data_IF_507786537700
#
_entry.id   IF_507786537700
#
_cell.length_a   1.000
_cell.length_b   1.000
_cell.length_c   1.000
_cell.angle_alpha   90.00
_cell.angle_beta   90.00
_cell.angle_gamma   90.00
#
_symmetry.space_group_name_H-M   'P 1'
#
loop_
_entity.id
_entity.type
_entity.pdbx_description
1 polymer ?
#
# COMPACT_ATOMS: atom_id res chain seq x y z
N UNK A 1 18.29 25.22 -8.70
CA UNK A 1 17.49 24.07 -8.57
C UNK A 1 16.88 24.53 -7.07
N UNK A 2 17.64 25.41 -6.04
CA UNK A 2 16.13 25.77 -5.00
C UNK A 2 15.57 26.73 -4.96
N UNK A 3 15.56 27.73 -5.90
CA UNK A 3 14.20 28.27 -6.29
C UNK A 3 12.89 27.74 -7.19
N UNK A 4 13.71 26.27 -7.66
CA UNK A 4 12.54 25.63 -8.49
C UNK A 4 12.17 24.59 -7.43
N UNK A 5 12.78 23.96 -6.11
CA UNK A 5 12.28 23.21 -5.22
C UNK A 5 11.53 24.26 -4.19
N UNK A 6 11.86 25.38 -4.09
CA UNK A 6 11.11 26.38 -3.07
C UNK A 6 9.29 26.71 -4.05
N UNK A 7 9.85 26.91 -5.22
CA UNK A 7 8.64 27.18 -5.85
C UNK A 7 7.48 26.09 -6.18
N UNK A 8 8.00 25.16 -5.91
CA UNK A 8 7.08 23.77 -5.84
C UNK A 8 6.69 23.48 -4.83
N UNK A 9 7.69 23.17 -2.91
CA UNK A 9 6.65 23.52 -2.24
C UNK A 9 5.70 25.04 -1.58
N UNK A 10 6.01 26.26 -1.94
CA UNK A 10 4.94 27.36 -1.75
C UNK A 10 3.80 26.10 -2.85
N UNK A 11 3.76 26.21 -3.85
CA UNK A 11 2.24 25.39 -4.94
C UNK A 11 1.67 24.50 -3.74
N UNK A 12 2.16 23.35 -3.39
CA UNK A 12 1.80 22.34 -2.36
C UNK A 12 1.47 22.92 -1.21
N UNK A 13 1.78 24.31 -0.88
CA UNK A 13 0.85 24.44 0.45
C UNK A 13 -0.35 25.00 0.11
N UNK A 14 -0.74 25.56 -0.99
CA UNK A 14 -2.14 26.03 -1.28
C UNK A 14 -2.91 24.04 -1.65
N UNK A 15 -2.57 23.05 -1.58
CA UNK A 15 -3.16 21.38 -1.67
C UNK A 15 -3.74 21.56 -0.15
N UNK A 16 -5.39 20.76 -0.08
CA UNK A 16 -5.84 20.17 1.08
C UNK A 16 -5.62 18.87 1.58
N UNK A 17 -5.10 18.04 0.52
CA UNK A 17 -5.00 16.53 0.85
C UNK A 17 -2.89 16.58 1.05
N UNK A 18 -2.51 15.32 1.75
CA UNK A 18 -1.53 15.09 1.95
C UNK A 18 -1.00 14.10 0.40
N UNK A 19 -2.48 13.86 -0.33
CA UNK A 19 -2.10 12.77 -1.28
C UNK A 19 -1.96 13.65 -2.93
N UNK A 20 -3.13 14.52 -2.97
CA UNK A 20 -2.71 15.85 -3.84
C UNK A 20 -1.36 16.62 -3.86
N UNK A 21 -0.42 16.66 -2.54
CA UNK A 21 0.23 17.59 -2.27
C UNK A 21 1.72 16.09 -2.75
N UNK A 22 1.55 15.25 -2.48
CA UNK A 22 2.67 13.92 -3.08
C UNK A 22 2.16 13.39 -4.12
N UNK A 23 1.60 13.90 -5.02
CA UNK A 23 1.26 13.47 -6.58
C UNK A 23 1.76 14.54 -7.28
N UNK A 24 1.52 15.90 -6.61
CA UNK A 24 1.87 17.03 -7.10
C UNK A 24 3.29 17.29 -7.56
N UNK A 25 3.97 17.25 -6.03
CA UNK A 25 5.66 17.45 -6.18
C UNK A 25 6.07 15.99 -6.60
N UNK A 26 5.83 14.93 -6.71
CA UNK A 26 6.21 13.96 -7.48
C UNK A 26 6.22 14.19 -9.48
N UNK A 27 5.17 15.03 -9.64
CA UNK A 27 4.84 15.02 -11.07
C UNK A 27 5.94 15.97 -11.38
N UNK A 28 5.89 17.20 -10.33
CA UNK A 28 7.04 17.94 -10.64
C UNK A 28 8.44 17.79 -10.72
N UNK A 29 9.05 17.22 -10.05
CA UNK A 29 10.44 16.59 -9.50
C UNK A 29 10.87 15.47 -10.79
N UNK A 30 9.22 14.65 -10.84
CA UNK A 30 10.13 13.65 -12.11
C UNK A 30 10.09 14.34 -13.92
N UNK A 31 9.24 15.57 -13.88
CA UNK A 31 9.82 16.39 -15.00
C UNK A 31 11.10 16.86 -14.93
N UNK A 32 11.66 17.53 -13.76
CA UNK A 32 13.24 18.11 -13.52
C UNK A 32 14.11 17.31 -13.73
N UNK A 33 14.14 16.01 -13.22
CA UNK A 33 14.77 15.01 -13.09
C UNK A 33 14.99 14.24 -14.90
N UNK A 34 13.91 14.39 -15.43
CA UNK A 34 13.82 14.11 -16.79
C UNK A 34 15.00 15.26 -17.88
N UNK A 35 15.29 16.00 -17.47
CA UNK A 35 15.65 17.06 -18.05
C UNK A 35 16.97 17.55 -17.55
N UNK A 36 17.18 17.17 -15.65
CA UNK A 36 18.68 17.65 -15.30
C UNK A 36 19.50 16.27 -15.66
N UNK A 37 19.10 14.66 -16.01
CA UNK A 37 19.64 13.40 -15.97
C UNK A 37 20.63 13.78 -17.71
N UNK A 38 20.31 14.77 -18.54
CA UNK A 38 21.45 14.94 -19.84
C UNK A 38 22.42 15.75 -18.76
N UNK A 39 23.00 16.08 -17.94
CA UNK A 39 24.02 16.95 -17.76
C UNK A 39 24.70 16.19 -16.80
N UNK A 40 26.30 16.74 -17.27
CA UNK A 40 27.58 15.52 -17.11
C UNK A 40 27.71 16.40 -15.20
N UNK A 41 27.00 17.47 -14.76
CA UNK A 41 27.19 17.50 -13.04
C UNK A 41 26.19 18.05 -12.36
N UNK A 42 25.35 17.01 -12.65
CA UNK A 42 23.85 17.15 -11.82
C UNK A 42 23.89 16.50 -10.88
N UNK A 43 25.20 15.40 -10.34
CA UNK A 43 25.16 13.98 -9.58
C UNK A 43 24.24 14.18 -8.51
N UNK A 44 25.18 15.26 -7.68
CA UNK A 44 24.39 15.25 -5.80
C UNK A 44 22.89 16.09 -5.99
N UNK A 45 22.61 16.78 -6.92
CA UNK A 45 21.53 17.71 -7.51
C UNK A 45 20.44 16.38 -7.78
N UNK A 46 20.90 15.41 -8.64
CA UNK A 46 20.08 14.08 -9.21
C UNK A 46 19.71 12.98 -7.85
N UNK A 47 20.52 13.08 -7.00
CA UNK A 47 20.11 12.03 -5.82
C UNK A 47 19.59 12.86 -4.72
N UNK A 48 19.47 14.18 -4.67
CA UNK A 48 18.62 14.79 -3.81
C UNK A 48 17.25 14.87 -4.32
N UNK A 49 16.93 15.21 -5.55
CA UNK A 49 15.59 14.72 -6.23
C UNK A 49 15.00 13.57 -5.60
N UNK A 50 15.42 12.22 -6.35
CA UNK A 50 15.57 11.30 -6.50
C UNK A 50 15.31 10.61 -4.63
N UNK A 51 16.00 11.39 -3.92
CA UNK A 51 15.83 10.96 -2.11
C UNK A 51 14.08 11.83 -1.79
N UNK A 52 13.95 13.20 -2.22
CA UNK A 52 12.40 13.59 -2.58
C UNK A 52 11.69 12.91 -3.65
N UNK A 53 11.65 12.18 -4.56
CA UNK A 53 10.55 11.44 -4.99
C UNK A 53 10.54 10.39 -4.67
N UNK A 54 11.59 9.70 -3.83
CA UNK A 54 11.25 8.07 -2.78
C UNK A 54 10.37 8.51 -1.77
N UNK A 55 10.43 9.71 -1.22
CA UNK A 55 10.08 10.13 -0.17
C UNK A 55 7.92 10.36 -0.19
N UNK A 56 8.34 10.89 -1.61
CA UNK A 56 7.06 11.02 -1.86
C UNK A 56 5.84 9.81 -2.40
N UNK A 57 6.92 8.90 -3.09
CA UNK A 57 6.63 7.85 -3.14
C UNK A 57 5.95 6.81 -2.04
N UNK A 58 6.64 7.09 -0.73
CA UNK A 58 6.15 6.37 0.32
C UNK A 58 4.99 6.60 0.84
N UNK A 59 4.87 8.32 1.06
CA UNK A 59 3.32 8.63 1.54
C UNK A 59 2.25 8.41 0.37
N UNK A 60 2.70 7.83 -0.90
CA UNK A 60 1.84 7.91 -1.84
C UNK A 60 1.23 5.91 -0.98
N UNK A 61 2.37 4.99 -1.41
CA UNK A 61 2.19 3.69 -1.06
C UNK A 61 1.55 3.43 0.45
N UNK A 62 1.73 4.20 1.10
CA UNK A 62 0.97 4.43 2.70
C UNK A 62 -0.24 4.92 2.58
N UNK A 63 -0.85 6.17 1.72
CA UNK A 63 -2.03 6.63 1.67
C UNK A 63 -3.10 5.65 1.24
N UNK A 64 -2.44 4.89 -0.03
CA UNK A 64 -3.02 3.89 -1.05
C UNK A 64 -3.16 2.79 -0.33
N UNK A 65 -2.71 2.07 0.32
CA UNK A 65 -2.81 0.84 1.08
C UNK A 65 -3.48 1.33 2.54
N UNK A 66 -3.37 2.18 3.31
CA UNK A 66 -4.46 2.83 4.20
C UNK A 66 -5.85 2.59 3.60
N UNK A 67 -6.01 3.51 2.42
CA UNK A 67 -7.46 3.36 1.75
C UNK A 67 -7.79 2.48 1.70
N UNK A 68 -7.19 1.36 1.17
CA UNK A 68 -7.61 -0.26 0.30
C UNK A 68 -7.97 -0.62 1.73
N UNK A 69 -7.12 -0.54 2.57
CA UNK A 69 -7.00 -1.56 4.21
C UNK A 69 -8.58 -0.79 4.53
N UNK A 70 -8.74 0.18 4.67
CA UNK A 70 -10.01 0.82 5.53
C UNK A 70 -11.55 0.06 4.21
N UNK A 71 -11.22 0.62 3.33
CA UNK A 71 -12.24 0.43 2.46
C UNK A 71 -12.68 -1.06 2.57
N UNK A 72 -12.05 -1.99 2.85
CA UNK A 72 -11.73 -3.53 2.78
C UNK A 72 -12.22 -4.16 4.28
N UNK A 73 -12.32 -2.90 5.37
CA UNK A 73 -12.28 -3.25 6.51
C UNK A 73 -11.36 -4.01 7.22
N UNK A 74 -10.17 -4.07 6.37
CA UNK A 74 -8.81 -4.72 7.11
C UNK A 74 -8.24 -3.74 7.96
N UNK A 75 -8.60 -2.87 7.59
CA UNK A 75 -7.72 -2.06 9.07
C UNK A 75 -7.10 -2.31 10.20
N UNK A 76 -9.00 -2.25 10.52
CA UNK A 76 -8.94 -2.48 12.44
C UNK A 76 -8.75 -4.01 12.80
N UNK A 77 -8.80 -4.78 11.68
CA UNK A 77 -8.61 -6.45 12.04
C UNK A 77 -6.73 -6.62 11.76
N UNK A 78 -6.06 -5.87 11.46
CA UNK A 78 -5.14 -5.88 11.10
C UNK A 78 -4.58 -5.00 12.31
N UNK A 79 -4.95 -3.65 12.84
CA UNK A 79 -4.37 -3.19 14.36
C UNK A 79 -4.67 -4.17 15.17
N UNK A 80 -5.52 -4.73 15.24
CA UNK A 80 -5.90 -5.63 16.72
C UNK A 80 -5.15 -6.68 16.57
N UNK A 81 -4.76 -7.57 15.60
CA UNK A 81 -4.17 -8.47 14.78
C UNK A 81 -2.74 -8.60 15.40
N UNK A 82 -2.06 -7.55 14.97
CA UNK A 82 -0.91 -6.80 15.25
C UNK A 82 -1.06 -6.32 16.55
N UNK A 83 -1.18 -5.84 17.49
CA UNK A 83 -1.03 -5.84 18.51
C UNK A 83 -1.72 -6.83 19.43
N UNK A 84 -2.07 -7.89 19.04
CA UNK A 84 -2.36 -9.41 20.02
C UNK A 84 -1.23 -9.98 20.37
N UNK A 85 -1.62 -9.68 21.94
CA UNK A 85 -0.16 -10.61 22.82
C UNK A 85 -1.47 -12.18 22.92
N UNK A 86 -0.47 -13.13 22.97
CA UNK A 86 -1.03 -14.70 23.65
C UNK A 86 -1.54 -14.53 25.15
N UNK A 87 -0.82 -13.82 25.74
CA UNK A 87 -1.35 -13.13 27.09
C UNK A 87 -2.89 -12.21 27.45
N UNK A 88 -3.14 -12.22 26.40
CA UNK A 88 -5.03 -11.76 26.27
C UNK A 88 -6.01 -12.65 25.78
N UNK A 89 -5.85 -13.40 26.05
CA UNK A 89 -6.66 -15.12 25.32
C UNK A 89 -6.63 -15.02 23.67
N UNK A 90 -7.71 -15.75 23.44
CA UNK A 90 -8.02 -16.16 21.79
C UNK A 90 -8.60 -14.51 21.13
N UNK A 91 -7.70 -14.58 19.92
CA UNK A 91 -8.68 -13.15 19.28
C UNK A 91 -9.94 -13.16 19.14
N UNK A 92 -10.04 -14.37 18.56
CA UNK A 92 -12.02 -14.26 18.55
C UNK A 92 -12.73 -13.88 19.95
N UNK A 93 -11.94 -14.05 20.87
CA UNK A 93 -12.96 -13.69 21.95
C UNK A 93 -12.81 -11.77 22.35
N UNK A 94 -11.92 -10.89 21.63
CA UNK A 94 -12.07 -9.75 21.78
C UNK A 94 -12.96 -9.12 21.17
N UNK A 95 -13.71 -8.21 21.07
CA UNK A 95 -14.91 -7.42 20.98
C UNK A 95 -14.06 -6.16 19.72
N UNK A 96 -15.47 -7.08 18.54
CA UNK A 96 -14.82 -6.38 17.22
C UNK A 96 -13.50 -7.61 15.91
N UNK A 97 -13.36 -8.53 16.98
CA UNK A 97 -12.62 -9.53 16.32
C UNK A 97 -13.65 -10.81 15.99
N UNK A 98 -14.75 -10.63 16.06
CA UNK A 98 -15.54 -12.05 15.69
C UNK A 98 -15.93 -12.61 14.23
N UNK A 99 -15.93 -14.04 14.46
CA UNK A 99 -15.68 -14.86 13.03
C UNK A 99 -16.52 -13.94 12.09
N UNK A 100 -17.88 -13.56 12.06
CA UNK A 100 -18.89 -12.33 11.60
C UNK A 100 -18.04 -11.19 10.70
N UNK A 101 -17.48 -10.57 11.49
CA UNK A 101 -17.03 -9.40 11.23
C UNK A 101 -15.56 -10.07 9.97
N UNK A 102 -15.26 -10.68 10.69
CA UNK A 102 -13.43 -11.22 9.32
C UNK A 102 -13.84 -11.95 8.28
N UNK A 103 -15.60 -12.73 8.16
CA UNK A 103 -16.17 -13.15 7.16
C UNK A 103 -16.73 -12.08 6.17
N UNK A 104 -17.03 -11.06 6.73
CA UNK A 104 -17.69 -9.86 6.13
C UNK A 104 -16.32 -8.83 5.30
N UNK A 105 -15.72 -8.92 6.17
CA UNK A 105 -13.97 -7.90 5.43
C UNK A 105 -13.65 -8.84 4.16
N UNK A 106 -13.25 -10.02 4.75
CA UNK A 106 -12.84 -10.97 3.45
C UNK A 106 -13.98 -10.83 2.12
N UNK A 107 -14.97 -10.63 2.53
CA UNK A 107 -16.28 -10.82 1.42
C UNK A 107 -15.75 -8.98 0.60
N UNK A 108 -15.79 -7.99 1.35
CA UNK A 108 -15.72 -6.98 0.74
C UNK A 108 -13.70 -6.90 -0.03
N UNK A 109 -12.72 -7.54 0.79
CA UNK A 109 -11.18 -7.58 0.15
C UNK A 109 -11.56 -8.52 -1.01
N UNK A 110 -12.34 -9.89 -1.12
CA UNK A 110 -12.25 -10.54 -2.14
C UNK A 110 -13.08 -9.94 -3.54
N UNK A 111 -14.35 -8.92 -3.25
CA UNK A 111 -14.57 -8.03 -4.32
C UNK A 111 -14.05 -7.00 -4.55
N UNK A 112 -12.35 -6.62 -3.32
CA UNK A 112 -11.82 -5.98 -3.95
C UNK A 112 -10.59 -6.74 -5.02
N UNK A 113 -10.17 -7.66 -5.02
CA UNK A 113 -9.38 -8.24 -5.44
C UNK A 113 -9.88 -8.78 -6.96
N UNK A 114 -11.39 -8.66 -6.96
CA UNK A 114 -11.53 -9.11 -8.31
C UNK A 114 -11.89 -7.86 -8.89
N UNK A 115 -11.66 -6.72 -8.45
CA UNK A 115 -12.11 -5.13 -9.19
C UNK A 115 -10.95 -4.27 -8.71
N UNK A 116 -9.58 -4.56 -8.49
CA UNK A 116 -8.86 -3.34 -8.09
C UNK A 116 -9.07 -1.62 -8.02
N UNK A 117 -9.28 -2.09 -9.18
CA UNK A 117 -9.51 -0.37 -10.05
C UNK A 117 -10.85 -0.02 -9.18
N UNK A 118 -11.55 -0.43 -8.65
CA UNK A 118 -12.46 -0.06 -8.12
C UNK A 118 -12.60 0.63 -6.44
N UNK A 119 -11.18 0.84 -6.22
CA UNK A 119 -10.67 1.63 -5.15
C UNK A 119 -9.38 2.52 -5.55
N UNK A 120 -8.96 2.98 -6.61
CA UNK A 120 -8.65 3.59 -7.00
C UNK A 120 -8.77 5.44 -6.35
N UNK A 121 -7.85 5.80 -6.14
CA UNK A 121 -7.88 7.47 -6.04
C UNK A 121 -7.88 7.82 -6.76
N UNK A 122 -8.82 8.58 -7.33
CA UNK A 122 -8.68 9.74 -8.95
C UNK A 122 -7.83 10.36 -9.23
N UNK A 123 -7.02 10.78 -7.93
CA UNK A 123 -5.70 11.49 -7.94
C UNK A 123 -4.25 10.62 -8.48
N UNK A 124 -4.83 9.42 -8.18
CA UNK A 124 -3.89 8.38 -8.25
C UNK A 124 -3.68 7.44 -9.74
N UNK A 125 -4.67 8.38 -10.71
CA UNK A 125 -4.63 7.38 -12.37
C UNK A 125 -3.29 7.43 -13.13
N UNK A 126 -2.04 8.24 -12.82
CA UNK A 126 -0.91 7.86 -13.19
C UNK A 126 0.08 7.83 -12.62
N UNK A 127 0.06 6.73 -11.31
CA UNK A 127 1.24 6.41 -10.87
C UNK A 127 2.17 5.63 -11.59
N UNK A 128 3.13 5.87 -11.34
CA UNK A 128 4.11 4.71 -11.42
C UNK A 128 3.79 3.56 -11.28
N UNK A 129 4.34 2.70 -12.06
CA UNK A 129 4.03 0.51 -11.58
C UNK A 129 4.57 0.53 -10.50
N UNK A 130 5.96 0.97 -9.99
CA UNK A 130 6.45 0.82 -8.54
C UNK A 130 5.54 1.28 -7.67
N UNK A 131 4.68 2.55 -7.43
CA UNK A 131 3.60 3.22 -6.26
C UNK A 131 2.90 1.75 -6.08
N UNK A 132 2.54 1.33 -7.11
CA UNK A 132 1.20 0.29 -7.30
C UNK A 132 2.13 -1.04 -6.99
N UNK A 133 2.75 -1.14 -6.90
CA UNK A 133 3.50 -2.53 -6.89
C UNK A 133 3.81 -2.68 -5.08
N UNK A 134 4.63 -1.34 -4.92
CA UNK A 134 4.61 -1.54 -3.68
C UNK A 134 3.58 -1.20 -2.45
N UNK A 135 2.76 -0.54 -3.31
CA UNK A 135 0.86 -0.66 -2.13
C UNK A 135 0.45 -2.06 -2.06
N UNK A 136 0.67 -2.57 -2.94
CA UNK A 136 0.35 -4.15 -3.12
C UNK A 136 1.19 -4.85 -2.01
N UNK A 137 2.09 -5.09 -2.26
CA UNK A 137 3.47 -5.30 -1.03
C UNK A 137 2.77 -5.66 0.50
N UNK A 138 2.40 -3.70 0.63
CA UNK A 138 1.99 -3.51 1.90
C UNK A 138 0.48 -3.95 2.29
N UNK A 139 -0.57 -3.66 1.31
CA UNK A 139 -1.90 -4.59 1.55
C UNK A 139 -1.86 -6.45 1.83
N UNK A 140 -0.72 -7.43 1.06
CA UNK A 140 -0.54 -8.45 1.28
C UNK A 140 -0.21 -8.81 1.99
N UNK A 141 1.38 -7.59 3.15
CA UNK A 141 1.88 -8.30 4.36
C UNK A 141 0.51 -7.62 5.66
N UNK A 142 0.20 -6.75 5.40
CA UNK A 142 -1.04 -6.45 6.77
C UNK A 142 -1.77 -7.89 6.61
N UNK A 143 -2.46 -8.37 5.37
CA UNK A 143 -3.47 -9.10 4.82
C UNK A 143 -2.71 -10.51 5.67
N UNK A 144 -1.41 -10.84 5.61
CA UNK A 144 -0.55 -11.70 6.02
C UNK A 144 -0.28 -12.15 7.41
N UNK A 145 -0.14 -10.61 8.30
CA UNK A 145 -0.52 -11.21 9.28
C UNK A 145 -1.85 -11.07 10.63
N UNK A 146 -2.68 -11.02 9.46
CA UNK A 146 -4.43 -11.16 10.10
C UNK A 146 -4.78 -13.10 9.58
N UNK A 147 -4.32 -13.25 8.49
CA UNK A 147 -4.22 -14.57 8.01
C UNK A 147 -3.56 -15.54 8.97
N UNK A 148 -2.56 -15.36 9.40
CA UNK A 148 -1.25 -16.15 10.05
C UNK A 148 -2.11 -16.10 11.49
N UNK A 149 -2.92 -15.05 12.39
CA UNK A 149 -3.58 -14.98 13.29
C UNK A 149 -4.85 -15.64 13.80
N UNK A 150 -5.52 -15.43 12.40
CA UNK A 150 -6.88 -16.10 12.33
C UNK A 150 -6.43 -17.85 12.00
N UNK A 151 -5.55 -18.48 11.47
CA UNK A 151 -5.29 -19.90 10.95
C UNK A 151 -4.70 -20.50 12.47
N UNK A 152 -4.17 -19.22 13.10
CA UNK A 152 -3.44 -20.01 14.21
C UNK A 152 -4.50 -21.02 15.95
N UNK A 153 -4.84 -22.32 15.65
CA UNK A 153 -5.81 -22.46 16.46
C UNK A 153 -6.06 -22.07 17.81
N UNK A 154 -5.11 -21.52 18.57
CA UNK A 154 -5.03 -20.67 19.60
C UNK A 154 -5.72 -19.97 19.43
N UNK A 155 -6.11 -19.32 18.62
CA UNK A 155 -7.12 -18.11 17.93
C UNK A 155 -9.00 -18.68 18.13
N UNK A 156 -9.00 -19.82 17.70
CA UNK A 156 -10.28 -20.18 18.41
C UNK A 156 -11.14 -19.94 17.30
N UNK A 157 -10.77 -19.56 15.94
CA UNK A 157 -11.51 -19.37 14.91
C UNK A 157 -11.92 -20.76 14.12
N UNK A 158 -13.45 -20.41 13.84
CA UNK A 158 -13.89 -21.73 13.28
C UNK A 158 -13.51 -21.94 11.42
N UNK A 159 -13.49 -23.01 11.00
CA UNK A 159 -12.89 -22.93 9.44
C UNK A 159 -13.38 -21.78 8.74
N UNK A 160 -12.84 -20.50 8.48
CA UNK A 160 -13.25 -19.80 7.54
C UNK A 160 -12.72 -19.66 6.59
N UNK A 161 -13.59 -19.57 4.79
CA UNK A 161 -13.06 -19.81 3.80
C UNK A 161 -12.37 -18.12 3.57
N UNK A 162 -11.15 -18.19 3.71
CA UNK A 162 -9.99 -17.31 3.58
C UNK A 162 -8.87 -18.02 2.30
N UNK A 163 -8.25 -17.32 1.48
CA UNK A 163 -7.42 -16.99 0.52
C UNK A 163 -5.64 -17.47 1.03
N UNK A 164 -5.00 -17.68 0.57
CA UNK A 164 -4.38 -18.08 1.06
C UNK A 164 -3.02 -16.50 0.76
N UNK A 165 -2.44 -16.53 1.27
CA UNK A 165 -1.52 -14.69 1.62
C UNK A 165 -0.92 -14.99 0.04
N UNK A 166 -0.42 -16.49 -0.59
CA UNK A 166 0.20 -16.50 -2.26
C UNK A 166 -0.56 -16.01 -2.96
N UNK A 167 -1.96 -16.24 -2.74
CA UNK A 167 -3.52 -16.68 -3.94
C UNK A 167 -3.95 -15.32 -3.94
N UNK A 168 -3.62 -14.38 -2.64
CA UNK A 168 -3.91 -12.65 -3.03
C UNK A 168 -2.58 -12.05 -3.61
N UNK A 169 -1.55 -12.69 -2.94
CA UNK A 169 -0.42 -11.80 -4.20
C UNK A 169 -0.51 -12.48 -5.65
N UNK A 170 -0.88 -13.47 -5.85
CA UNK A 170 -1.28 -13.52 -7.32
C UNK A 170 -2.45 -12.72 -7.77
N UNK A 171 -3.11 -12.64 -7.16
CA UNK A 171 -4.47 -11.42 -7.79
C UNK A 171 -3.56 -10.14 -7.42
N UNK A 172 -3.24 -9.52 -7.13
CA UNK A 172 -2.46 -8.03 -7.59
C UNK A 172 -0.90 -8.16 -8.74
N UNK A 173 -0.32 -9.27 -8.64
CA UNK A 173 0.74 -9.28 -9.87
C UNK A 173 0.51 -9.94 -10.73
N UNK A 174 -0.63 -10.77 -10.96
CA UNK A 174 -1.71 -11.40 -12.26
C UNK A 174 -1.36 -10.33 -13.33
N UNK A 175 -1.13 -8.90 -13.51
CA UNK A 175 -0.67 -8.16 -14.53
C UNK A 175 0.51 -7.44 -14.36
N UNK A 176 1.32 -7.58 -13.57
CA UNK A 176 2.78 -6.83 -13.13
C UNK A 176 3.66 -8.14 -14.02
N UNK A 177 4.28 -7.21 -14.85
CA UNK A 177 5.59 -7.98 -16.10
C UNK A 177 6.52 -8.69 -15.00
N UNK A 178 6.62 -8.75 -13.71
CA UNK A 178 7.43 -9.54 -12.72
C UNK A 178 6.60 -10.62 -11.73
N UNK A 179 5.58 -10.74 -12.91
CA UNK A 179 5.37 -12.61 -12.50
C UNK A 179 6.35 -13.05 -12.96
N UNK A 180 7.14 -13.27 -13.84
CA UNK A 180 8.22 -13.99 -14.43
C UNK A 180 9.28 -14.07 -13.33
N UNK A 181 9.55 -13.06 -12.24
CA UNK A 181 10.43 -13.10 -11.92
C UNK A 181 10.53 -13.60 -10.15
N UNK A 182 9.17 -13.45 -9.79
CA UNK A 182 8.90 -14.61 -8.25
C UNK A 182 9.04 -15.64 -8.24
N UNK A 183 8.74 -16.07 -9.94
CA UNK A 183 8.88 -17.96 -9.84
C UNK A 183 10.44 -18.34 -10.05
N UNK A 184 11.17 -17.91 -10.35
CA UNK A 184 12.33 -18.00 -10.96
C UNK A 184 13.00 -17.99 -9.51
N UNK A 185 13.09 -17.80 -8.59
CA UNK A 185 13.79 -17.87 -7.08
C UNK A 185 13.29 -18.71 -5.85
N UNK A 186 12.45 -19.62 -6.10
CA UNK A 186 11.59 -20.56 -5.24
C UNK A 186 12.09 -22.02 -5.69
#
# INVERSE_FOLDING_TARGET
LDPLNQAIQISATQLHSPLDVAVYTLNCLSAVNAVIILYQFTDARLEMIKAQMDANIDVLVSEQATSILTQTGLIELYRKSAAHQASQGSLSEIAGMEPSRISSAMILFDSFLSNPDSYKLDQCVKLSDLVRERTAENVVAAYGIIYNKVADPENKYPQLSMKTVEQVGFFFFRNSVFFSFFFFFL
#
